data_IF_493908641513
#
_entry.id   IF_493908641513
#
_cell.length_a   1.000
_cell.length_b   1.000
_cell.length_c   1.000
_cell.angle_alpha   90.00
_cell.angle_beta   90.00
_cell.angle_gamma   90.00
#
_symmetry.space_group_name_H-M   'P 1'
#
loop_
_entity.id
_entity.type
_entity.pdbx_description
1 polymer ?
#
# COMPACT_ATOMS: atom_id res chain seq x y z
N UNK A 1 6.71 -7.28 28.40
CA UNK A 1 7.26 -7.63 26.86
C UNK A 1 6.05 -6.78 26.31
N UNK A 2 6.27 -6.12 25.21
CA UNK A 2 5.31 -5.72 24.42
C UNK A 2 4.28 -6.56 23.66
N UNK A 3 3.19 -6.78 23.47
CA UNK A 3 1.89 -7.04 22.54
C UNK A 3 2.77 -7.52 21.25
N UNK A 4 3.08 -8.47 21.07
CA UNK A 4 3.40 -8.44 19.05
C UNK A 4 1.84 -8.53 18.36
N UNK A 5 2.11 -7.87 17.35
CA UNK A 5 1.34 -7.83 16.21
C UNK A 5 1.26 -9.19 15.39
N UNK A 6 0.41 -10.21 15.59
CA UNK A 6 0.39 -11.28 14.83
C UNK A 6 -0.51 -11.40 13.92
N UNK A 7 -1.15 -10.19 13.10
CA UNK A 7 -2.12 -10.54 12.49
C UNK A 7 -3.97 -11.14 13.03
N UNK A 8 -4.40 -11.09 12.26
CA UNK A 8 -5.05 -11.35 10.55
C UNK A 8 -4.98 -9.39 10.29
N UNK A 9 -4.77 -9.64 8.50
CA UNK A 9 -4.91 -8.14 7.88
C UNK A 9 -6.17 -7.89 8.05
N UNK A 10 -6.62 -6.81 8.40
CA UNK A 10 -8.08 -6.57 8.40
C UNK A 10 -8.68 -5.60 7.28
N UNK A 11 -7.70 -5.41 6.66
CA UNK A 11 -8.50 -5.50 4.99
C UNK A 11 -8.76 -6.42 4.14
N UNK A 12 -10.17 -6.25 3.98
CA UNK A 12 -11.15 -7.14 3.43
C UNK A 12 -10.18 -8.23 1.91
N UNK A 13 -10.75 -9.11 1.75
CA UNK A 13 -10.04 -9.74 0.64
C UNK A 13 -8.28 -9.78 0.89
N UNK A 14 -7.68 -9.73 1.93
CA UNK A 14 -6.44 -9.17 1.99
C UNK A 14 -5.19 -10.86 1.99
N UNK A 15 -5.24 -11.34 0.78
CA UNK A 15 -4.63 -12.86 -0.19
C UNK A 15 -2.80 -12.76 0.80
N UNK A 16 -2.18 -11.56 1.06
CA UNK A 16 -0.94 -11.39 1.53
C UNK A 16 -0.63 -12.07 2.64
N UNK A 17 0.72 -13.17 2.16
CA UNK A 17 0.65 -13.90 3.30
C UNK A 17 2.75 -13.06 3.69
N UNK A 18 2.23 -12.46 4.96
CA UNK A 18 3.24 -11.59 5.56
C UNK A 18 3.24 -11.45 7.10
N UNK A 19 4.24 -12.17 7.34
CA UNK A 19 4.59 -11.96 8.78
C UNK A 19 4.51 -10.47 9.88
N UNK A 20 4.48 -9.68 9.70
CA UNK A 20 4.71 -8.16 9.90
C UNK A 20 3.62 -7.35 9.78
N UNK A 21 2.58 -7.51 10.95
CA UNK A 21 1.73 -6.65 10.84
C UNK A 21 1.84 -5.60 11.71
N UNK A 22 1.45 -4.64 11.60
CA UNK A 22 1.37 -3.31 12.33
C UNK A 22 -0.20 -2.85 12.90
N UNK A 23 -0.47 -2.14 13.94
CA UNK A 23 -2.12 -2.10 14.43
C UNK A 23 -2.11 -0.32 14.39
N UNK A 24 -3.76 -0.58 13.38
CA UNK A 24 -3.74 0.59 13.12
C UNK A 24 -4.40 1.66 14.10
N UNK A 25 -3.74 2.34 14.73
CA UNK A 25 -3.45 3.13 15.50
C UNK A 25 -4.16 4.71 15.86
N UNK A 26 -4.63 5.14 16.28
CA UNK A 26 -5.54 6.77 16.13
C UNK A 26 -4.34 7.82 15.33
N UNK A 27 -2.96 7.28 15.37
CA UNK A 27 -2.34 8.05 14.25
C UNK A 27 -2.23 8.23 13.32
N UNK A 28 -2.11 6.50 12.90
CA UNK A 28 -2.09 5.93 11.47
C UNK A 28 -3.76 5.90 11.41
N UNK A 29 -4.58 6.24 11.85
CA UNK A 29 -6.35 7.05 11.28
C UNK A 29 -6.23 8.47 10.90
N UNK A 30 -5.30 8.94 11.59
CA UNK A 30 -5.32 10.57 11.36
C UNK A 30 -4.44 10.74 10.27
N UNK A 31 -3.62 9.94 9.86
CA UNK A 31 -2.48 10.15 8.71
C UNK A 31 -3.32 10.23 7.35
N UNK A 32 -3.83 8.84 7.38
CA UNK A 32 -4.98 8.31 6.38
C UNK A 32 -5.84 9.12 6.23
N UNK A 33 -6.58 10.17 6.97
CA UNK A 33 -7.50 11.18 6.73
C UNK A 33 -6.76 11.91 6.03
N UNK A 34 -5.74 12.52 6.98
CA UNK A 34 -4.42 14.01 6.09
C UNK A 34 -4.11 12.94 4.72
N UNK A 35 -3.98 11.78 4.32
CA UNK A 35 -3.65 11.26 2.66
C UNK A 35 -5.18 11.46 2.11
N UNK A 36 -5.85 11.06 2.40
CA UNK A 36 -7.10 10.91 1.55
C UNK A 36 -7.39 9.46 0.99
N UNK A 37 -6.84 8.60 2.00
CA UNK A 37 -6.84 7.01 1.75
C UNK A 37 -7.87 6.44 2.65
N UNK A 38 -8.29 7.43 3.93
CA UNK A 38 -9.41 6.38 4.43
C UNK A 38 -10.78 6.11 3.99
N UNK A 39 -10.83 6.93 2.82
CA UNK A 39 -12.20 6.86 2.13
C UNK A 39 -11.99 5.22 1.47
N UNK A 40 -11.43 4.84 1.18
CA UNK A 40 -11.34 3.36 0.08
C UNK A 40 -11.15 2.04 1.50
N UNK A 41 -11.26 2.79 2.14
CA UNK A 41 -11.07 1.31 4.04
C UNK A 41 -11.71 2.15 4.95
N UNK A 42 -13.12 2.93 5.07
CA UNK A 42 -14.00 3.60 5.69
C UNK A 42 -14.42 2.28 6.91
N UNK A 43 -14.49 0.88 6.62
CA UNK A 43 -14.85 0.06 7.28
C UNK A 43 -13.40 -0.43 8.49
N UNK A 44 -12.16 -0.04 8.24
CA UNK A 44 -11.46 0.08 9.08
C UNK A 44 -11.76 0.55 10.74
N UNK A 45 -11.44 -0.28 11.74
CA UNK A 45 -11.28 0.31 13.07
C UNK A 45 -10.01 0.76 13.83
N UNK A 46 -9.98 1.67 14.36
CA UNK A 46 -8.50 1.97 15.37
C UNK A 46 -8.64 0.72 15.94
N UNK A 47 -7.18 -0.22 16.33
CA UNK A 47 -7.14 -1.28 17.32
C UNK A 47 -6.74 -2.45 16.22
N UNK A 48 -7.32 -2.37 14.65
CA UNK A 48 -7.16 -3.45 14.10
C UNK A 48 -5.51 -3.65 13.84
N UNK A 49 -5.14 -4.88 12.91
CA UNK A 49 -3.90 -4.72 12.31
C UNK A 49 -3.99 -5.10 10.89
N UNK A 50 -3.14 -4.53 10.19
CA UNK A 50 -2.50 -4.41 8.90
C UNK A 50 -1.17 -5.33 8.35
N UNK A 51 -1.44 -5.75 7.43
CA UNK A 51 -0.23 -6.16 6.66
C UNK A 51 0.76 -4.87 6.27
N UNK A 52 1.97 -5.35 6.60
CA UNK A 52 3.12 -3.63 6.65
C UNK A 52 2.60 -3.48 4.91
N UNK A 53 1.94 -3.97 3.92
CA UNK A 53 1.87 -3.92 2.66
C UNK A 53 0.55 -2.38 2.44
N UNK A 54 -0.60 -3.23 3.08
CA UNK A 54 -1.57 -2.31 3.44
C UNK A 54 -1.66 -1.27 4.35
N UNK A 55 -0.73 -1.46 5.17
CA UNK A 55 -0.60 -0.46 6.20
C UNK A 55 0.10 0.71 5.52
N UNK A 56 1.45 0.38 4.61
CA UNK A 56 1.74 1.64 3.96
C UNK A 56 1.08 1.89 3.09
N UNK A 57 0.17 1.39 2.10
CA UNK A 57 -0.67 1.85 1.06
C UNK A 57 -1.82 2.89 1.77
N UNK A 58 -2.35 2.48 3.14
CA UNK A 58 -3.61 3.78 3.66
C UNK A 58 -2.11 4.65 4.44
N UNK A 59 -1.45 4.60 5.17
CA UNK A 59 -0.68 5.16 6.32
C UNK A 59 0.21 6.32 5.76
N UNK A 60 1.01 5.55 4.76
CA UNK A 60 2.28 5.97 4.01
C UNK A 60 2.45 5.91 2.92
N UNK A 61 1.15 6.22 2.01
CA UNK A 61 0.96 5.79 0.20
C UNK A 61 2.48 6.73 -0.08
N UNK A 62 3.07 7.78 0.01
CA UNK A 62 4.22 8.27 -0.48
C UNK A 62 5.41 7.22 -0.65
N UNK A 63 4.98 6.16 0.55
CA UNK A 63 6.35 5.31 0.61
C UNK A 63 5.97 4.29 0.68
N UNK A 64 4.98 3.87 0.02
CA UNK A 64 4.11 2.47 -0.72
C UNK A 64 4.77 2.09 -2.07
N UNK A 65 5.02 3.59 -2.50
CA UNK A 65 5.57 3.85 -4.12
C UNK A 65 6.96 3.51 -4.30
N UNK A 66 7.43 3.78 -3.30
CA UNK A 66 8.85 2.53 -3.32
C UNK A 66 8.53 1.48 -3.08
N UNK A 67 8.22 0.93 -1.76
CA UNK A 67 7.89 -0.82 -1.97
C UNK A 67 7.11 -1.60 -2.94
N UNK A 68 5.94 -0.57 -3.92
CA UNK A 68 5.58 -1.35 -4.74
C UNK A 68 7.11 -1.50 -5.83
N UNK A 69 7.84 -0.16 -6.50
CA UNK A 69 8.78 -0.87 -7.32
C UNK A 69 9.47 -1.66 -7.09
N UNK A 70 10.12 -1.75 -5.67
CA UNK A 70 10.65 -2.79 -5.21
C UNK A 70 10.66 -4.09 -5.50
N UNK A 71 9.23 -4.31 -5.26
CA UNK A 71 8.50 -5.65 -5.29
C UNK A 71 8.40 -5.93 -7.07
N UNK A 72 8.22 -5.16 -7.59
CA UNK A 72 8.21 -5.27 -9.17
C UNK A 72 9.41 -5.43 -9.75
N UNK A 73 10.98 -5.11 -8.99
CA UNK A 73 12.47 -4.87 -9.25
C UNK A 73 12.69 -6.54 -8.52
N UNK A 74 11.83 -7.21 -7.93
CA UNK A 74 12.23 -8.87 -7.83
C UNK A 74 11.18 -9.49 -8.61
N UNK A 75 10.33 -9.44 -9.04
CA UNK A 75 9.38 -10.12 -9.74
C UNK A 75 9.51 -9.39 -11.18
N UNK A 76 10.12 -8.81 -11.97
CA UNK A 76 10.30 -8.33 -13.46
C UNK A 76 11.72 -8.35 -14.06
N UNK A 77 12.51 -9.62 -13.87
CA UNK A 77 13.48 -10.06 -14.32
C UNK A 77 13.08 -10.46 -15.64
N UNK A 78 11.80 -10.63 -16.33
CA UNK A 78 11.39 -10.95 -17.63
C UNK A 78 10.28 -9.37 -17.72
N UNK A 79 10.45 -9.16 -19.06
CA UNK A 79 9.75 -8.17 -20.00
C UNK A 79 9.70 -6.47 -19.97
N UNK A 80 11.14 -6.33 -20.60
CA UNK A 80 11.35 -5.28 -20.88
C UNK A 80 10.09 -4.26 -21.88
N UNK A 81 9.59 -3.52 -21.70
CA UNK A 81 8.19 -2.82 -22.71
C UNK A 81 9.34 -1.33 -22.78
N UNK A 82 9.37 -1.13 -24.58
CA UNK A 82 10.20 -0.35 -24.72
C UNK A 82 8.78 0.75 -24.98
N UNK A 83 9.13 2.21 -24.64
CA UNK A 83 8.45 3.03 -24.65
C UNK A 83 8.24 3.67 -26.33
N UNK A 84 7.84 3.37 -27.27
CA UNK A 84 7.64 4.04 -28.64
C UNK A 84 6.63 5.40 -28.28
N UNK A 85 7.66 6.78 -28.27
CA UNK A 85 6.34 8.03 -28.08
C UNK A 85 6.17 8.14 -29.60
N UNK A 86 4.96 7.49 -30.00
CA UNK A 86 4.32 8.71 -31.55
C UNK A 86 3.74 10.03 -30.98
N UNK A 87 4.87 10.92 -31.13
CA UNK A 87 3.89 12.31 -31.54
C UNK A 87 2.99 12.10 -32.57
N UNK A 88 2.17 12.62 -32.42
CA UNK A 88 1.24 13.05 -33.56
C UNK A 88 0.93 14.72 -32.97
N UNK A 89 1.12 15.59 -34.10
CA UNK A 89 0.10 17.13 -34.24
C UNK A 89 -0.26 17.25 -35.85
N UNK A 90 -1.31 17.35 -35.34
CA UNK A 90 -1.92 17.94 -36.43
C UNK A 90 -1.38 19.59 -37.27
N UNK A 91 -1.91 18.97 -39.03
CA UNK A 91 -2.74 20.33 -39.66
C UNK A 91 -2.13 22.00 -39.40
N UNK A 92 -2.02 22.61 -40.50
CA UNK A 92 -2.20 23.37 -40.91
C UNK A 92 -1.71 23.69 -42.12
#
# INVERSE_FOLDING_TARGET
MGIRNTGPCSVLNCDKETIKFRRFTPLAYKKSIEKHTFDSYSYLQIGQQLCQKHYLCIVEPDRSRRYTLRSKRKNGQDNKMELVTTTVVAHQ
#
